data_IF_425684989439
#
_entry.id   IF_425684989439
#
_cell.length_a   1.000
_cell.length_b   1.000
_cell.length_c   1.000
_cell.angle_alpha   90.00
_cell.angle_beta   90.00
_cell.angle_gamma   90.00
#
_symmetry.space_group_name_H-M   'P 1'
#
loop_
_entity.id
_entity.type
_entity.pdbx_description
1 polymer ?
#
# COMPACT_ATOMS: atom_id res chain seq x y z
N UNK A 1 -3.69 -4.49 6.74
CA UNK A 1 -4.02 -2.78 6.20
C UNK A 1 -4.87 -2.47 5.59
N UNK A 2 -5.94 -1.31 5.15
CA UNK A 2 -6.77 -1.09 4.26
C UNK A 2 -6.92 0.12 3.78
N UNK A 3 -6.52 -0.17 2.51
CA UNK A 3 -7.04 0.94 1.76
C UNK A 3 -8.77 1.51 1.84
N UNK A 4 -9.03 3.11 2.06
CA UNK A 4 -10.34 3.66 1.79
C UNK A 4 -9.84 4.56 1.12
N UNK A 5 -11.16 5.11 0.34
CA UNK A 5 -11.55 5.78 -1.19
C UNK A 5 -11.69 6.58 -0.39
N UNK A 6 -10.80 7.85 -0.31
CA UNK A 6 -11.58 9.59 -0.19
C UNK A 6 -11.70 10.37 -1.23
N UNK A 7 -12.59 10.42 -1.51
CA UNK A 7 -13.02 11.65 -3.22
C UNK A 7 -12.36 10.24 -4.50
N UNK A 8 -11.63 11.21 -4.77
CA UNK A 8 -10.78 10.49 -6.40
C UNK A 8 -9.15 9.89 -5.50
N UNK A 9 -8.92 9.52 -4.74
CA UNK A 9 -7.79 8.78 -3.97
C UNK A 9 -8.03 7.98 -3.28
N UNK A 10 -7.21 6.69 -3.03
CA UNK A 10 -7.13 5.76 -2.15
C UNK A 10 -5.78 6.71 -0.64
N UNK A 11 -6.27 6.27 0.19
CA UNK A 11 -5.55 6.30 1.70
C UNK A 11 -5.49 5.09 2.48
N UNK A 12 -4.37 5.08 3.07
CA UNK A 12 -4.08 3.91 3.69
C UNK A 12 -4.57 3.96 5.25
N UNK A 13 -5.39 3.40 5.97
CA UNK A 13 -6.09 2.98 6.72
C UNK A 13 -5.57 1.81 8.38
N UNK A 14 -4.68 2.11 8.88
CA UNK A 14 -3.95 0.87 9.83
C UNK A 14 -4.80 0.82 11.12
N UNK A 15 -5.24 -0.16 11.44
CA UNK A 15 -5.88 -0.68 12.54
C UNK A 15 -5.43 -1.26 13.32
N UNK A 16 -3.62 -1.08 13.16
CA UNK A 16 -3.43 -1.69 14.48
C UNK A 16 -2.10 -0.94 14.42
N UNK A 17 -1.55 -0.82 15.59
CA UNK A 17 -0.32 0.35 15.60
C UNK A 17 1.24 -0.52 14.74
N UNK A 18 1.05 -1.55 15.00
CA UNK A 18 2.39 -2.89 14.41
C UNK A 18 2.23 -2.59 13.08
N UNK A 19 1.01 -2.27 12.38
CA UNK A 19 1.02 -2.34 10.76
C UNK A 19 1.71 -0.75 10.35
N UNK A 20 1.77 0.24 11.41
CA UNK A 20 2.98 1.42 10.93
C UNK A 20 3.52 1.52 11.19
N UNK A 21 4.49 0.67 12.63
CA UNK A 21 5.43 0.07 12.86
C UNK A 21 6.51 -0.84 11.98
N UNK A 22 5.79 -1.45 11.41
CA UNK A 22 6.47 -2.64 10.44
C UNK A 22 6.71 -2.13 8.83
N UNK A 23 6.21 -0.95 8.82
CA UNK A 23 6.48 0.61 7.69
C UNK A 23 8.12 1.53 7.74
N UNK A 24 7.50 2.03 9.48
CA UNK A 24 8.41 2.98 10.32
C UNK A 24 9.87 2.07 10.24
N UNK A 25 9.81 0.66 10.71
CA UNK A 25 11.46 -0.29 10.98
C UNK A 25 11.55 -0.06 9.38
N UNK A 26 11.28 -0.20 8.12
CA UNK A 26 11.29 -0.19 6.50
C UNK A 26 12.31 0.61 6.60
N UNK A 27 13.49 0.98 5.69
CA UNK A 27 14.21 1.69 5.21
C UNK A 27 13.17 2.86 4.11
N UNK A 28 13.74 3.67 3.69
CA UNK A 28 12.87 4.89 3.32
C UNK A 28 12.84 4.76 1.92
N UNK A 29 11.30 4.18 1.37
CA UNK A 29 11.25 4.06 0.23
C UNK A 29 10.07 3.43 0.10
N UNK A 30 9.19 3.01 -1.20
CA UNK A 30 7.81 2.43 -1.80
C UNK A 30 8.14 0.99 -1.33
N UNK A 31 6.76 0.74 -0.71
CA UNK A 31 6.47 -0.74 0.02
C UNK A 31 5.05 -1.60 -1.01
N UNK A 32 5.11 -1.98 -1.77
CA UNK A 32 4.47 -2.68 -2.33
C UNK A 32 2.59 -3.67 -1.91
N UNK A 33 2.06 -2.95 -2.42
CA UNK A 33 0.52 -3.47 -1.77
C UNK A 33 -0.18 -4.60 -2.72
N UNK A 34 -0.33 -5.67 -1.81
CA UNK A 34 -1.01 -7.00 -2.91
C UNK A 34 -2.69 -6.87 -2.07
N UNK A 35 -3.38 -7.87 -2.69
CA UNK A 35 -4.52 -8.09 -2.30
C UNK A 35 -4.02 -9.68 -1.67
N UNK A 36 -4.79 -9.86 -0.51
CA UNK A 36 -4.53 -10.80 -0.01
C UNK A 36 -5.06 -12.68 -0.79
N UNK A 37 -3.89 -13.23 -0.67
CA UNK A 37 -3.93 -13.85 -1.09
C UNK A 37 -3.25 -13.96 -2.81
N UNK A 38 -3.24 -12.70 -3.40
CA UNK A 38 -2.68 -12.87 -4.82
C UNK A 38 -1.19 -11.74 -5.04
N UNK A 39 -0.02 -12.79 -4.51
CA UNK A 39 0.93 -11.81 -4.42
C UNK A 39 2.30 -12.26 -5.56
N UNK A 40 1.49 -12.32 -6.67
CA UNK A 40 2.42 -12.40 -8.12
C UNK A 40 2.53 -10.75 -8.71
N UNK A 41 1.36 -10.36 -8.71
CA UNK A 41 1.01 -8.43 -9.49
C UNK A 41 0.61 -7.46 -7.73
N UNK A 42 1.45 -6.15 -8.03
CA UNK A 42 1.38 -5.34 -6.75
C UNK A 42 0.06 -4.72 -7.12
N UNK A 43 -0.76 -4.77 -6.74
CA UNK A 43 -1.83 -2.85 -6.92
C UNK A 43 -1.41 -2.13 -7.19
N UNK A 44 -0.25 -1.68 -6.78
CA UNK A 44 0.55 -0.38 -6.31
C UNK A 44 1.22 -0.31 -5.18
N UNK A 45 1.92 0.91 -4.64
CA UNK A 45 2.85 0.89 -3.44
C UNK A 45 2.16 2.18 -2.34
N UNK A 46 2.68 1.77 -0.75
CA UNK A 46 3.23 2.84 -0.32
C UNK A 46 4.18 3.35 0.25
N UNK A 47 4.17 4.88 0.23
CA UNK A 47 5.62 5.23 0.73
C UNK A 47 5.80 4.92 2.48
N UNK A 48 7.08 4.89 2.70
CA UNK A 48 7.06 3.82 4.09
C UNK A 48 7.45 5.15 5.18
N UNK A 49 7.39 6.08 5.13
CA UNK A 49 7.48 7.16 5.79
C UNK A 49 6.03 8.09 5.86
N UNK A 50 5.93 8.40 4.63
CA UNK A 50 4.79 9.56 4.18
C UNK A 50 3.54 8.63 4.40
N UNK A 51 3.21 7.36 3.95
CA UNK A 51 2.28 6.56 3.57
C UNK A 51 1.22 7.31 2.79
N UNK A 52 1.59 7.80 1.70
CA UNK A 52 1.28 8.23 0.37
C UNK A 52 0.87 6.71 -0.50
N UNK A 53 0.22 6.51 -0.91
CA UNK A 53 -0.24 5.50 -1.56
C UNK A 53 -0.44 5.86 -3.28
N UNK A 54 0.41 5.39 -4.23
CA UNK A 54 0.03 5.21 -5.18
C UNK A 54 -0.51 3.84 -6.34
N UNK A 55 -1.39 4.09 -6.76
CA UNK A 55 -2.22 2.48 -7.33
C UNK A 55 -1.26 2.98 -8.70
N UNK A 56 -1.37 1.41 -9.42
CA UNK A 56 -0.94 0.97 -10.82
C UNK A 56 -2.28 1.13 -11.81
N UNK A 57 -2.44 2.36 -12.93
CA UNK A 57 -2.95 2.17 -14.03
C UNK A 57 -3.97 1.25 -13.87
N UNK A 58 -5.34 1.45 -14.02
CA UNK A 58 -6.57 0.64 -14.64
C UNK A 58 -6.76 -0.46 -13.09
N UNK A 59 -6.29 -0.18 -11.67
CA UNK A 59 -6.26 -0.86 -11.01
C UNK A 59 -7.95 -0.56 -10.13
N UNK A 60 -9.30 -1.30 -10.08
CA UNK A 60 -10.63 -1.05 -9.80
C UNK A 60 -10.73 -1.77 -8.17
N UNK A 61 -10.74 -0.99 -6.78
CA UNK A 61 -10.89 -1.68 -5.65
C UNK A 61 -12.27 -0.93 -5.41
N UNK A 62 -12.69 -1.78 -4.30
CA UNK A 62 -13.96 -1.42 -3.30
C UNK A 62 -13.43 -0.02 -2.82
N UNK A 63 -14.55 0.57 -2.69
CA UNK A 63 -14.57 2.31 -1.58
C UNK A 63 -13.67 1.82 -0.31
N UNK A 64 -13.70 0.48 0.27
CA UNK A 64 -12.90 -0.12 1.43
C UNK A 64 -12.09 -1.49 0.63
N UNK A 65 -10.80 -1.40 1.04
CA UNK A 65 -10.27 -2.81 0.56
C UNK A 65 -9.22 -3.12 1.33
N UNK A 66 -8.99 -4.41 1.70
CA UNK A 66 -8.21 -4.88 2.73
C UNK A 66 -6.89 -5.47 1.11
N UNK A 67 -5.44 -4.59 2.06
CA UNK A 67 -4.32 -5.07 1.51
C UNK A 67 -2.94 -5.38 2.00
N UNK A 68 -1.89 -5.75 1.83
CA UNK A 68 -0.90 -6.11 2.50
C UNK A 68 0.47 -5.93 1.89
N UNK A 69 1.04 -5.99 2.93
CA UNK A 69 2.47 -5.06 2.40
C UNK A 69 3.18 -6.36 1.71
N UNK A 70 3.70 -5.83 0.46
CA UNK A 70 4.98 -7.07 0.13
C UNK A 70 6.62 -6.74 0.78
N UNK A 71 7.20 -8.14 1.04
CA UNK A 71 8.42 -7.94 1.19
C UNK A 71 9.35 -6.81 0.48
N UNK A 72 9.29 -7.04 -1.24
CA UNK A 72 10.73 -6.24 -1.87
C UNK A 72 10.35 -4.88 -1.55
N UNK A 73 10.92 -3.82 -2.23
CA UNK A 73 11.07 -2.58 -1.85
C UNK A 73 11.64 -2.11 -3.57
N UNK A 74 10.76 -0.73 -3.67
CA UNK A 74 11.43 0.06 -4.89
C UNK A 74 11.71 1.50 -4.60
N UNK A 75 13.09 2.08 -5.22
CA UNK A 75 13.49 3.28 -5.35
C UNK A 75 12.07 4.54 -5.61
N UNK A 76 11.49 3.94 -6.52
CA UNK A 76 10.28 4.70 -7.17
C UNK A 76 8.73 4.15 -7.45
N UNK A 77 7.43 4.70 -7.16
CA UNK A 77 6.39 3.74 -7.18
C UNK A 77 6.91 3.20 -8.45
N UNK A 78 5.67 1.85 -8.57
CA UNK A 78 6.11 0.76 -9.58
C UNK A 78 4.49 1.18 -10.89
N UNK A 79 5.47 1.83 -11.99
CA UNK A 79 4.05 2.07 -13.30
C UNK A 79 3.40 1.07 -13.02
#
# INVERSE_FOLDING_TARGET
MRLIRQGDRFVAQFSFVWEVSTLAEREEGWVPLFLPGHLEEPLGAIHSQTHKVHLRQGVRLAERQIVVLGTTRFPEPPL
#
